data_IF_754377226155
#
_entry.id   IF_754377226155
#
_cell.length_a   1.000
_cell.length_b   1.000
_cell.length_c   1.000
_cell.angle_alpha   90.00
_cell.angle_beta   90.00
_cell.angle_gamma   90.00
#
_symmetry.space_group_name_H-M   'P 1'
#
loop_
_entity.id
_entity.type
_entity.pdbx_description
1 polymer ?
#
# COMPACT_ATOMS: atom_id res chain seq x y z
N UNK A 1 -14.74 -6.31 -6.79
CA UNK A 1 -14.25 -5.63 -8.56
C UNK A 1 -14.37 -7.37 -8.38
N UNK A 2 -14.24 -7.47 -10.07
CA UNK A 2 -14.47 -9.46 -10.70
C UNK A 2 -12.64 -9.36 -10.74
N UNK A 3 -12.25 -10.40 -9.69
CA UNK A 3 -10.55 -10.94 -9.74
C UNK A 3 -10.04 -10.46 -10.85
N UNK A 4 -8.96 -10.12 -10.96
CA UNK A 4 -7.63 -10.05 -12.17
C UNK A 4 -7.56 -11.78 -11.91
N UNK A 5 -8.16 -12.40 -13.24
CA UNK A 5 -7.59 -13.90 -13.07
C UNK A 5 -6.07 -13.87 -13.94
N UNK A 6 -5.36 -15.11 -13.23
CA UNK A 6 -4.54 -15.45 -14.02
C UNK A 6 -4.15 -15.20 -15.07
N UNK A 7 -5.46 -15.88 -15.99
CA UNK A 7 -5.21 -15.46 -17.58
C UNK A 7 -4.77 -13.96 -17.97
N UNK A 8 -5.89 -12.51 -17.02
CA UNK A 8 -5.73 -11.83 -17.39
C UNK A 8 -4.12 -11.38 -16.92
N UNK A 9 -3.68 -11.27 -16.12
CA UNK A 9 -1.69 -11.10 -15.52
C UNK A 9 -1.36 -12.11 -16.62
N UNK A 10 -1.30 -13.16 -17.15
CA UNK A 10 -0.45 -13.48 -18.20
C UNK A 10 -0.84 -13.01 -19.57
N UNK A 11 -2.00 -12.09 -19.96
CA UNK A 11 -1.79 -11.70 -21.32
C UNK A 11 -1.35 -10.08 -20.86
N UNK A 12 -1.04 -9.60 -19.86
CA UNK A 12 -1.04 -8.41 -20.20
C UNK A 12 0.65 -8.04 -19.61
N UNK A 13 1.43 -9.74 -18.63
CA UNK A 13 2.60 -9.67 -18.29
C UNK A 13 3.31 -10.78 -18.47
N UNK A 14 3.55 -11.09 -20.09
CA UNK A 14 3.52 -13.07 -20.22
C UNK A 14 4.77 -13.66 -20.06
N UNK A 15 5.86 -12.40 -19.95
CA UNK A 15 7.12 -12.67 -19.32
C UNK A 15 7.45 -12.74 -17.94
N UNK A 16 6.59 -12.55 -17.16
CA UNK A 16 6.44 -12.81 -15.78
C UNK A 16 5.68 -14.07 -15.27
N UNK A 17 4.33 -14.21 -15.92
CA UNK A 17 3.68 -15.26 -15.67
C UNK A 17 3.34 -16.38 -16.49
N UNK A 18 4.27 -15.86 -17.81
CA UNK A 18 3.60 -17.20 -18.90
C UNK A 18 3.19 -16.56 -20.09
N UNK A 19 3.24 -17.44 -21.36
CA UNK A 19 2.21 -17.31 -22.35
C UNK A 19 1.21 -18.44 -22.33
N UNK A 20 0.04 -17.66 -22.46
CA UNK A 20 -1.56 -18.54 -22.70
C UNK A 20 -0.97 -19.64 -23.89
N UNK A 21 -1.20 -20.52 -23.58
CA UNK A 21 -1.63 -21.25 -24.56
C UNK A 21 -3.01 -21.82 -24.87
N UNK A 22 -3.78 -21.42 -26.39
CA UNK A 22 -4.58 -21.31 -26.47
C UNK A 22 -5.39 -22.75 -26.78
N UNK A 23 -5.92 -23.07 -25.55
CA UNK A 23 -6.92 -23.89 -25.28
C UNK A 23 -8.41 -23.65 -25.77
N UNK A 24 -8.58 -24.05 -26.87
CA UNK A 24 -10.01 -23.69 -27.73
C UNK A 24 -11.23 -23.73 -26.91
N UNK A 25 -11.38 -23.47 -25.92
CA UNK A 25 -12.60 -23.68 -25.01
C UNK A 25 -13.62 -22.48 -24.79
N UNK A 26 -14.37 -22.45 -25.42
CA UNK A 26 -15.76 -21.43 -25.50
C UNK A 26 -16.21 -21.23 -23.79
N UNK A 27 -15.31 -20.85 -23.16
CA UNK A 27 -15.92 -20.16 -21.80
C UNK A 27 -16.29 -18.77 -21.77
N UNK A 28 -17.58 -18.29 -21.61
CA UNK A 28 -18.16 -17.20 -21.52
C UNK A 28 -16.82 -16.02 -21.07
N UNK A 29 -16.16 -15.47 -21.37
CA UNK A 29 -15.24 -14.35 -20.48
C UNK A 29 -15.44 -12.84 -20.83
N UNK A 30 -15.45 -13.22 -19.30
CA UNK A 30 -16.02 -11.84 -18.70
C UNK A 30 -14.76 -10.35 -19.43
N UNK A 31 -13.75 -11.05 -19.64
CA UNK A 31 -12.73 -10.16 -20.19
C UNK A 31 -13.04 -9.59 -21.36
N UNK A 32 -14.20 -9.73 -22.59
CA UNK A 32 -14.71 -9.60 -23.91
C UNK A 32 -15.20 -8.44 -23.49
N UNK A 33 -16.24 -8.36 -22.78
CA UNK A 33 -17.05 -6.73 -22.38
C UNK A 33 -16.63 -5.43 -22.29
N UNK A 34 -15.40 -6.51 -20.81
CA UNK A 34 -14.20 -4.91 -20.65
C UNK A 34 -13.89 -4.72 -21.72
N UNK A 35 -13.05 -5.70 -22.74
CA UNK A 35 -11.81 -5.51 -23.91
C UNK A 35 -12.95 -4.44 -25.00
N UNK A 36 -14.24 -4.79 -24.98
CA UNK A 36 -15.24 -4.01 -26.02
C UNK A 36 -15.37 -2.57 -25.38
N UNK A 37 -15.92 -2.43 -24.06
CA UNK A 37 -15.64 -1.16 -23.18
C UNK A 37 -14.74 -0.22 -23.53
N UNK A 38 -13.52 -0.48 -23.33
CA UNK A 38 -12.02 -0.18 -23.45
C UNK A 38 -12.29 0.28 -24.81
N UNK A 39 -12.21 -0.64 -25.90
CA UNK A 39 -12.62 -0.18 -27.48
C UNK A 39 -13.29 1.04 -27.71
N UNK A 40 -14.38 1.01 -27.15
CA UNK A 40 -15.54 1.96 -27.34
C UNK A 40 -15.01 3.22 -26.61
N UNK A 41 -14.39 3.54 -25.44
CA UNK A 41 -14.00 4.45 -25.31
C UNK A 41 -12.85 5.50 -25.92
N UNK A 42 -11.86 4.32 -25.75
CA UNK A 42 -10.71 4.74 -26.88
C UNK A 42 -11.25 5.36 -28.31
N UNK A 43 -12.27 4.87 -28.87
CA UNK A 43 -12.84 5.27 -30.30
C UNK A 43 -13.76 6.59 -30.06
N UNK A 44 -14.41 6.73 -29.12
CA UNK A 44 -14.64 7.71 -28.28
C UNK A 44 -13.91 8.74 -27.92
N UNK A 45 -12.67 8.42 -27.82
CA UNK A 45 -11.72 9.27 -27.44
C UNK A 45 -11.14 10.05 -28.34
N UNK A 46 -10.69 9.59 -29.59
CA UNK A 46 -10.35 9.80 -30.77
C UNK A 46 -11.05 10.66 -31.72
N UNK A 47 -12.41 10.42 -31.32
CA UNK A 47 -13.49 11.27 -31.86
C UNK A 47 -13.82 13.04 -31.15
N UNK A 48 -13.07 12.75 -30.07
CA UNK A 48 -13.09 14.35 -28.89
C UNK A 48 -12.25 14.82 -30.00
N UNK A 49 -12.43 16.64 -29.92
CA UNK A 49 -11.16 17.13 -30.59
C UNK A 49 -10.56 18.48 -29.99
N UNK A 50 -11.23 18.93 -28.63
CA UNK A 50 -11.27 19.64 -28.17
C UNK A 50 -11.20 19.03 -26.27
N UNK A 51 -10.78 20.19 -25.83
CA UNK A 51 -10.76 20.60 -24.32
C UNK A 51 -12.14 20.00 -23.37
N UNK A 52 -12.87 21.39 -24.32
CA UNK A 52 -14.30 21.31 -23.77
C UNK A 52 -15.21 19.92 -23.39
N UNK A 53 -14.54 19.25 -24.88
CA UNK A 53 -15.78 17.75 -25.19
C UNK A 53 -15.38 16.76 -24.31
N UNK A 54 -14.01 16.57 -23.85
CA UNK A 54 -12.61 16.05 -22.87
C UNK A 54 -14.12 16.15 -21.27
N UNK A 55 -13.76 17.32 -21.23
CA UNK A 55 -14.37 17.82 -20.06
C UNK A 55 -16.01 17.36 -19.80
N UNK A 56 -16.71 17.68 -20.61
CA UNK A 56 -18.08 17.24 -21.10
C UNK A 56 -18.71 15.96 -20.99
N UNK A 57 -17.38 15.29 -21.88
CA UNK A 57 -17.67 13.69 -21.82
C UNK A 57 -17.36 13.37 -19.84
N UNK A 58 -16.03 13.71 -19.57
CA UNK A 58 -16.34 13.11 -18.63
C UNK A 58 -17.06 13.80 -17.18
N UNK A 59 -17.48 14.65 -16.97
CA UNK A 59 -18.97 14.66 -16.46
C UNK A 59 -19.79 13.83 -16.58
N UNK A 60 -20.34 13.44 -17.56
CA UNK A 60 -21.30 12.80 -17.87
C UNK A 60 -20.75 11.16 -17.82
N UNK A 61 -19.73 11.09 -17.77
CA UNK A 61 -19.42 9.82 -17.61
C UNK A 61 -18.55 9.66 -16.22
N UNK A 62 -18.76 10.41 -15.64
CA UNK A 62 -18.26 10.36 -13.86
C UNK A 62 -19.82 10.19 -12.89
N UNK A 63 -20.55 9.76 -13.86
CA UNK A 63 -21.79 9.49 -13.12
C UNK A 63 -21.97 7.74 -12.35
N UNK A 64 -20.16 7.23 -12.20
CA UNK A 64 -20.44 5.96 -10.91
C UNK A 64 -20.05 6.80 -9.68
N UNK A 65 -20.01 7.10 -9.40
CA UNK A 65 -19.75 7.48 -7.68
C UNK A 65 -17.96 7.68 -7.44
N UNK A 66 -17.66 8.94 -7.64
CA UNK A 66 -16.61 9.72 -7.33
C UNK A 66 -14.83 9.47 -7.71
N UNK A 67 -14.95 9.03 -9.22
CA UNK A 67 -13.98 8.94 -9.56
C UNK A 67 -13.84 9.09 -11.35
N UNK A 68 -12.65 9.81 -11.70
CA UNK A 68 -12.51 10.20 -12.88
C UNK A 68 -11.36 9.50 -13.81
N UNK A 69 -12.09 9.05 -15.18
CA UNK A 69 -11.07 8.32 -15.78
C UNK A 69 -10.77 9.02 -16.97
N UNK A 70 -8.77 9.43 -17.22
CA UNK A 70 -8.71 9.54 -18.24
C UNK A 70 -7.50 9.00 -18.99
N UNK A 71 -7.42 7.63 -19.00
CA UNK A 71 -6.19 6.81 -19.12
C UNK A 71 -6.16 6.80 -20.35
N UNK A 72 -5.42 6.91 -21.37
CA UNK A 72 -5.14 6.88 -22.55
C UNK A 72 -5.36 8.07 -23.62
N UNK A 73 -5.74 9.21 -22.59
CA UNK A 73 -5.86 10.61 -23.34
C UNK A 73 -4.65 10.80 -23.56
N UNK A 74 -4.36 11.02 -24.86
CA UNK A 74 -2.96 12.39 -25.13
C UNK A 74 -2.64 13.82 -24.66
N UNK A 75 -3.63 14.08 -23.62
CA UNK A 75 -3.37 15.05 -23.13
C UNK A 75 -1.81 15.93 -22.17
N UNK A 76 -1.45 17.04 -23.28
CA UNK A 76 -0.33 17.26 -21.93
C UNK A 76 -0.47 18.02 -20.26
N UNK A 77 0.25 18.06 -19.81
CA UNK A 77 0.13 18.05 -18.29
C UNK A 77 -0.39 19.38 -18.02
N UNK A 78 -0.27 20.26 -18.77
CA UNK A 78 -1.48 21.57 -18.50
C UNK A 78 -2.84 21.19 -18.91
N UNK A 79 -2.99 21.04 -20.20
CA UNK A 79 -4.45 20.25 -20.35
C UNK A 79 -5.10 19.39 -19.02
N UNK A 80 -4.18 18.33 -18.90
CA UNK A 80 -4.87 17.43 -17.69
C UNK A 80 -5.08 18.23 -16.48
N UNK A 81 -4.23 19.03 -16.55
CA UNK A 81 -4.85 19.83 -14.56
C UNK A 81 -5.48 20.60 -15.22
N UNK A 82 -5.91 20.93 -16.41
CA UNK A 82 -6.83 22.58 -16.69
C UNK A 82 -8.90 21.13 -16.65
N UNK A 83 -8.59 19.79 -16.85
CA UNK A 83 -9.56 19.40 -17.22
C UNK A 83 -9.77 19.23 -15.85
N UNK A 84 -8.78 18.29 -14.83
CA UNK A 84 -9.25 18.19 -13.22
C UNK A 84 -9.70 19.36 -12.62
N UNK A 85 -9.31 20.53 -13.09
CA UNK A 85 -9.80 21.77 -12.10
C UNK A 85 -11.05 22.16 -12.33
N UNK A 86 -11.66 20.94 -13.78
CA UNK A 86 -13.01 21.99 -13.94
C UNK A 86 -14.46 21.24 -13.82
N UNK A 87 -13.21 19.58 -13.52
CA UNK A 87 -14.14 18.44 -12.70
C UNK A 87 -14.54 18.23 -11.63
N UNK A 88 -14.04 19.37 -10.73
CA UNK A 88 -14.12 19.65 -9.14
C UNK A 88 -13.67 18.50 -8.43
N UNK A 89 -14.56 18.02 -7.00
CA UNK A 89 -14.16 16.97 -6.05
C UNK A 89 -14.06 15.58 -6.49
N UNK A 90 -13.20 14.99 -6.53
CA UNK A 90 -13.26 13.99 -6.80
C UNK A 90 -11.75 13.00 -5.45
N UNK A 91 -12.61 11.37 -5.76
CA UNK A 91 -11.70 10.44 -4.98
C UNK A 91 -10.79 9.29 -5.20
N UNK A 92 -11.03 9.76 -7.14
CA UNK A 92 -9.93 8.80 -8.18
C UNK A 92 -9.68 8.79 -9.08
N UNK A 93 -8.85 9.08 -9.62
CA UNK A 93 -8.29 9.19 -10.49
C UNK A 93 -7.56 8.26 -11.41
N UNK A 94 -7.53 8.03 -12.38
CA UNK A 94 -6.69 7.39 -13.55
C UNK A 94 -6.51 7.64 -14.91
N UNK A 95 -4.71 7.75 -14.79
CA UNK A 95 -4.59 8.92 -16.07
C UNK A 95 -3.47 7.68 -16.42
N UNK A 96 -3.65 6.37 -16.94
CA UNK A 96 -2.41 5.36 -17.14
C UNK A 96 -2.24 5.93 -18.53
N UNK A 97 -1.51 5.28 -18.91
CA UNK A 97 -0.89 4.99 -20.07
C UNK A 97 -1.03 6.87 -20.80
N UNK A 98 -0.80 8.14 -20.10
CA UNK A 98 -0.69 9.06 -20.24
C UNK A 98 0.43 9.38 -20.47
N UNK A 99 1.81 9.57 -21.46
CA UNK A 99 2.96 9.53 -20.93
C UNK A 99 3.37 11.27 -20.88
N UNK A 100 2.45 12.07 -20.61
CA UNK A 100 2.88 13.62 -20.40
C UNK A 100 2.36 13.52 -18.91
N UNK A 101 1.97 12.28 -18.28
CA UNK A 101 2.32 12.38 -16.98
C UNK A 101 3.71 12.31 -16.43
N UNK A 102 4.66 12.89 -16.31
CA UNK A 102 5.75 12.92 -15.44
C UNK A 102 5.83 13.48 -13.51
N UNK A 103 7.12 13.07 -13.41
CA UNK A 103 6.97 13.45 -11.86
C UNK A 103 6.49 14.88 -11.86
N UNK A 104 6.55 15.87 -12.10
CA UNK A 104 6.31 17.35 -11.38
C UNK A 104 4.58 17.60 -11.97
N UNK A 105 4.14 16.98 -13.06
CA UNK A 105 2.64 16.79 -13.09
C UNK A 105 2.31 16.01 -12.03
N UNK A 106 2.45 14.81 -11.76
CA UNK A 106 1.91 13.95 -10.99
C UNK A 106 1.96 14.59 -9.19
N UNK A 107 3.22 15.65 -8.63
CA UNK A 107 3.30 16.20 -7.56
C UNK A 107 2.17 17.25 -7.67
N UNK A 108 2.02 18.20 -8.75
CA UNK A 108 0.74 19.22 -8.44
C UNK A 108 -0.61 18.37 -8.76
N UNK A 109 -0.62 17.40 -9.10
CA UNK A 109 -2.24 16.55 -8.85
C UNK A 109 -2.15 16.44 -7.48
N UNK A 110 -1.32 15.65 -6.95
CA UNK A 110 -1.08 15.34 -5.39
C UNK A 110 -1.21 16.83 -4.76
N UNK A 111 -0.77 18.14 -4.86
CA UNK A 111 -0.91 19.03 -4.40
C UNK A 111 -2.08 19.49 -4.35
N UNK A 112 -2.61 20.06 -5.46
CA UNK A 112 -4.16 20.04 -5.89
C UNK A 112 -5.58 19.12 -5.19
N UNK A 113 -5.17 18.08 -5.52
CA UNK A 113 -6.31 17.19 -4.80
C UNK A 113 -5.92 16.37 -3.75
N UNK A 114 -6.32 17.23 -3.03
CA UNK A 114 -6.33 16.19 -1.57
C UNK A 114 -7.51 15.23 -0.82
N UNK A 115 -8.50 15.28 -1.75
CA UNK A 115 -9.48 14.48 -1.55
C UNK A 115 -9.35 13.31 -2.15
N UNK A 116 -8.16 13.10 -3.19
CA UNK A 116 -7.42 11.99 -3.81
C UNK A 116 -7.34 11.02 -2.84
N UNK A 117 -7.92 9.68 -2.99
CA UNK A 117 -7.45 8.22 -2.11
C UNK A 117 -7.26 7.34 -2.97
N UNK A 118 -6.96 7.48 -4.59
CA UNK A 118 -6.76 6.41 -5.42
C UNK A 118 -6.02 7.28 -6.52
N UNK A 119 -5.03 6.66 -6.92
CA UNK A 119 -4.59 6.97 -8.54
C UNK A 119 -4.10 5.56 -9.08
N UNK A 120 -4.01 5.90 -10.71
CA UNK A 120 -3.84 4.99 -11.30
C UNK A 120 -2.80 5.94 -12.57
N UNK A 121 -1.38 5.29 -11.98
CA UNK A 121 0.19 6.30 -12.93
C UNK A 121 0.70 4.82 -13.68
N UNK A 122 -0.02 3.93 -14.30
CA UNK A 122 0.38 2.65 -15.04
C UNK A 122 0.89 3.59 -16.68
N UNK A 123 1.96 2.99 -17.07
CA UNK A 123 2.27 3.49 -18.44
C UNK A 123 2.55 5.35 -18.41
N UNK A 124 2.68 5.99 -17.32
CA UNK A 124 3.11 7.38 -17.02
C UNK A 124 4.52 7.11 -17.29
N UNK A 125 5.12 8.59 -17.59
CA UNK A 125 6.57 8.78 -17.28
C UNK A 125 6.85 9.19 -16.25
N UNK A 126 6.51 8.40 -15.18
CA UNK A 126 6.79 8.29 -13.98
C UNK A 126 8.29 7.21 -13.38
N UNK A 127 9.15 7.42 -13.33
CA UNK A 127 10.32 6.47 -12.58
C UNK A 127 9.96 5.95 -11.18
N UNK A 128 10.83 5.03 -10.93
CA UNK A 128 11.03 4.29 -9.26
C UNK A 128 11.51 5.48 -8.94
N UNK A 129 12.73 6.29 -9.17
CA UNK A 129 13.47 6.69 -8.58
C UNK A 129 12.63 8.20 -7.88
N UNK A 130 11.62 8.80 -8.93
CA UNK A 130 11.11 9.92 -8.81
C UNK A 130 9.95 9.83 -7.67
N UNK A 131 9.09 8.48 -7.53
CA UNK A 131 8.49 7.81 -6.57
C UNK A 131 9.03 7.84 -5.26
N UNK A 132 10.64 7.25 -5.25
CA UNK A 132 11.32 7.19 -3.93
C UNK A 132 11.60 8.87 -3.06
N UNK A 133 11.71 9.63 -4.73
CA UNK A 133 12.14 11.36 -4.25
C UNK A 133 10.94 11.79 -3.95
N UNK A 134 9.82 11.63 -4.28
CA UNK A 134 8.24 12.31 -3.61
C UNK A 134 8.21 11.59 -2.71
N UNK A 135 8.39 10.49 -2.40
CA UNK A 135 7.73 9.50 -1.14
C UNK A 135 8.88 10.06 0.34
N UNK A 136 10.22 10.65 -0.10
CA UNK A 136 11.58 11.35 0.60
C UNK A 136 11.16 13.03 1.18
N UNK A 137 10.62 13.56 0.09
CA UNK A 137 10.47 15.28 0.03
C UNK A 137 9.36 15.90 0.40
N UNK A 138 7.96 14.72 0.02
CA UNK A 138 6.79 15.14 -0.08
C UNK A 138 5.75 13.98 0.24
N UNK A 139 6.21 13.34 1.68
CA UNK A 139 5.89 12.60 2.54
C UNK A 139 3.99 12.47 2.57
N UNK A 140 3.87 13.78 3.28
CA UNK A 140 2.52 14.68 3.40
C UNK A 140 1.12 14.14 2.75
N UNK A 141 1.89 14.63 1.25
CA UNK A 141 1.07 14.23 0.22
C UNK A 141 0.68 13.13 0.39
N UNK A 142 1.31 12.04 0.57
CA UNK A 142 0.19 10.62 0.79
C UNK A 142 -0.17 10.22 1.58
N UNK A 143 -0.64 10.78 2.71
CA UNK A 143 -1.14 10.58 4.24
C UNK A 143 -2.91 10.52 3.86
N UNK A 144 -3.65 11.22 2.42
CA UNK A 144 -4.55 11.15 1.90
C UNK A 144 -4.87 9.47 0.63
N UNK A 145 -3.97 9.55 0.58
CA UNK A 145 -4.28 8.55 -0.96
C UNK A 145 -3.78 6.88 0.06
N UNK A 146 -5.12 6.32 -0.32
CA UNK A 146 -4.43 5.19 0.13
C UNK A 146 -4.29 3.97 -0.93
N UNK A 147 -4.47 4.20 -2.23
CA UNK A 147 -4.13 3.51 -3.29
C UNK A 147 -2.92 4.20 -4.13
N UNK A 148 -2.25 3.33 -5.03
CA UNK A 148 -1.23 3.69 -5.94
C UNK A 148 -0.94 2.75 -6.82
N UNK A 149 -1.70 3.04 -8.14
CA UNK A 149 -1.03 1.69 -9.47
C UNK A 149 -0.15 2.12 -9.47
N UNK A 150 0.82 1.52 -9.65
CA UNK A 150 2.37 1.11 -10.35
C UNK A 150 3.06 0.38 -10.06
N UNK A 151 3.96 -0.46 -11.25
CA UNK A 151 4.59 -1.17 -11.37
C UNK A 151 5.32 -1.97 -9.95
N UNK A 152 5.87 -0.33 -9.50
CA UNK A 152 7.25 -0.59 -8.66
C UNK A 152 6.05 -0.44 -7.11
N UNK A 153 4.76 -0.53 -7.03
CA UNK A 153 4.41 -0.56 -5.87
C UNK A 153 3.49 -2.35 -5.20
N UNK A 154 3.94 -2.77 -6.87
CA UNK A 154 3.25 -4.34 -6.95
C UNK A 154 4.25 -5.18 -7.09
N UNK A 155 5.47 -4.32 -7.17
CA UNK A 155 6.64 -5.57 -7.41
C UNK A 155 6.87 -6.04 -5.99
N UNK A 156 7.05 -7.36 -5.40
CA UNK A 156 7.29 -7.63 -4.28
C UNK A 156 9.05 -7.83 -4.16
N UNK A 157 9.95 -6.80 -4.59
CA UNK A 157 10.85 -6.66 -4.78
C UNK A 157 12.08 -6.60 -3.25
N UNK A 158 12.47 -6.98 -2.26
CA UNK A 158 13.16 -6.86 -1.49
C UNK A 158 14.33 -5.91 -1.98
N UNK A 159 15.15 -5.62 -2.99
CA UNK A 159 16.37 -4.85 -2.93
C UNK A 159 15.90 -3.57 -3.80
N UNK A 160 14.39 -3.08 -3.13
CA UNK A 160 14.19 -1.23 -3.99
C UNK A 160 13.39 -0.83 -2.74
N UNK A 161 13.80 -0.83 -1.36
CA UNK A 161 13.83 0.13 -0.20
C UNK A 161 12.97 1.37 -0.49
N UNK A 162 11.62 1.86 -0.15
CA UNK A 162 11.11 2.75 0.08
C UNK A 162 11.83 3.33 1.31
N UNK A 163 12.27 5.01 1.22
CA UNK A 163 12.44 5.69 2.16
C UNK A 163 11.21 6.01 2.83
N UNK A 164 11.44 6.29 4.39
CA UNK A 164 10.57 6.43 5.13
C UNK A 164 9.63 5.53 5.49
N UNK A 165 9.35 4.31 4.61
CA UNK A 165 8.33 3.55 4.70
C UNK A 165 7.70 2.77 6.37
N UNK A 166 6.68 3.00 6.62
CA UNK A 166 6.17 2.11 7.45
C UNK A 166 6.55 0.76 7.42
N UNK A 167 7.11 0.07 8.78
CA UNK A 167 7.25 -1.18 9.04
C UNK A 167 6.45 -1.66 10.30
N UNK A 168 5.92 -2.74 9.56
CA UNK A 168 5.39 -3.81 10.80
C UNK A 168 5.68 -4.84 11.09
N UNK A 169 6.55 -5.12 12.27
CA UNK A 169 7.48 -6.38 12.28
C UNK A 169 6.65 -7.25 13.73
N UNK A 170 6.66 -8.39 13.31
CA UNK A 170 6.26 -9.28 14.40
C UNK A 170 7.27 -10.51 14.92
N UNK A 171 7.81 -10.27 16.27
CA UNK A 171 9.01 -11.30 16.33
C UNK A 171 8.28 -12.30 17.62
N UNK A 172 8.25 -13.77 16.73
CA UNK A 172 7.81 -14.95 17.66
C UNK A 172 9.00 -15.93 18.10
N UNK A 173 8.53 -15.53 19.90
CA UNK A 173 9.28 -15.95 20.47
C UNK A 173 9.87 -17.88 20.14
N UNK A 174 8.68 -18.29 20.15
CA UNK A 174 8.88 -19.87 19.76
C UNK A 174 10.10 -20.44 19.34
N UNK A 175 10.63 -20.09 17.98
CA UNK A 175 11.78 -20.15 17.66
C UNK A 175 12.69 -18.51 17.59
N UNK A 176 13.49 -18.56 17.91
CA UNK A 176 14.42 -17.69 18.86
C UNK A 176 15.41 -16.85 16.79
N UNK A 177 14.80 -16.99 15.79
CA UNK A 177 14.99 -16.47 14.62
C UNK A 177 13.83 -16.05 13.76
N UNK A 178 12.34 -16.23 14.03
CA UNK A 178 10.83 -15.59 13.50
C UNK A 178 10.78 -14.91 13.87
N UNK A 179 11.38 -13.41 12.77
CA UNK A 179 10.57 -12.39 12.19
C UNK A 179 9.65 -12.68 11.25
N UNK A 180 9.25 -11.83 10.99
CA UNK A 180 8.16 -11.48 10.19
C UNK A 180 8.03 -9.88 9.98
N UNK A 181 8.57 -9.25 8.89
CA UNK A 181 8.45 -7.86 9.23
C UNK A 181 7.57 -7.57 7.55
N UNK A 182 6.85 -6.53 7.31
CA UNK A 182 6.81 -6.15 6.05
C UNK A 182 6.60 -4.77 6.25
N UNK A 183 6.85 -3.86 5.16
CA UNK A 183 6.81 -2.44 4.63
C UNK A 183 6.24 -1.66 3.74
N UNK A 184 5.39 -0.86 4.32
CA UNK A 184 4.40 -0.21 3.25
C UNK A 184 5.39 1.17 3.11
N UNK A 185 5.37 1.82 1.84
CA UNK A 185 5.83 2.88 1.01
C UNK A 185 4.93 4.07 1.46
N UNK A 186 3.86 4.07 1.73
CA UNK A 186 3.37 4.68 1.68
C UNK A 186 1.78 3.84 2.75
N UNK A 187 0.87 4.69 3.23
CA UNK A 187 -0.42 4.30 3.37
C UNK A 187 -1.64 5.77 3.74
N UNK A 188 -2.65 5.29 3.66
CA UNK A 188 -3.82 6.19 4.54
C UNK A 188 -3.88 5.75 5.64
N UNK A 189 -4.23 6.81 6.37
CA UNK A 189 -4.60 6.79 7.85
C UNK A 189 -5.56 5.94 8.33
N UNK A 190 -6.47 5.85 7.69
CA UNK A 190 -7.80 4.74 7.96
C UNK A 190 -8.05 3.49 7.55
N UNK A 191 -6.55 3.15 6.47
CA UNK A 191 -6.62 1.61 6.20
C UNK A 191 -5.68 1.29 7.40
N UNK A 192 -4.47 2.08 7.37
CA UNK A 192 -3.34 1.70 8.40
C UNK A 192 -4.34 1.11 9.58
N UNK A 193 -5.49 1.92 10.27
CA UNK A 193 -5.79 1.99 11.52
C UNK A 193 -6.82 0.38 11.61
N UNK A 194 -7.19 -0.03 10.46
CA UNK A 194 -8.20 -0.90 10.20
C UNK A 194 -7.13 -1.90 9.82
N UNK A 195 -5.55 -2.34 8.89
CA UNK A 195 -5.15 -2.91 9.25
C UNK A 195 -4.16 -3.39 10.54
N UNK A 196 -3.92 -2.37 11.07
CA UNK A 196 -3.45 -2.67 13.12
C UNK A 196 -4.19 -3.62 13.57
N UNK A 197 -5.75 -3.18 13.61
CA UNK A 197 -7.09 -3.70 14.27
C UNK A 197 -7.11 -5.20 13.37
N UNK A 198 -7.10 -5.55 12.20
CA UNK A 198 -6.82 -6.94 12.28
C UNK A 198 -5.69 -7.87 12.19
N UNK A 199 -4.48 -7.36 12.58
CA UNK A 199 -3.40 -7.70 12.45
C UNK A 199 -3.11 -8.32 14.09
N UNK A 200 -3.37 -7.09 14.99
CA UNK A 200 -3.96 -7.73 16.56
C UNK A 200 -4.74 -8.67 16.89
N UNK A 201 -6.18 -8.66 16.12
CA UNK A 201 -6.82 -10.03 16.06
C UNK A 201 -6.20 -11.11 15.55
N UNK A 202 -5.52 -10.58 14.38
CA UNK A 202 -5.08 -12.28 14.46
C UNK A 202 -3.83 -12.60 15.54
N UNK A 203 -3.16 -11.65 16.14
CA UNK A 203 -1.84 -11.89 17.12
C UNK A 203 -2.52 -12.81 17.93
N UNK A 204 -3.73 -12.89 18.47
CA UNK A 204 -4.68 -12.92 19.18
C UNK A 204 -5.62 -14.10 19.17
N UNK A 205 -5.43 -14.64 18.29
CA UNK A 205 -5.86 -15.69 17.87
C UNK A 205 -4.97 -17.25 17.84
N UNK A 206 -5.55 -18.14 19.42
CA UNK A 206 -4.45 -18.85 19.15
C UNK A 206 -4.41 -20.21 18.35
N UNK A 207 -5.16 -20.41 17.38
CA UNK A 207 -4.73 -21.12 15.92
C UNK A 207 -4.13 -20.14 14.91
N UNK A 208 -4.34 -19.33 14.88
CA UNK A 208 -3.09 -18.43 13.94
C UNK A 208 -2.01 -18.31 13.73
N UNK A 209 -1.69 -18.80 15.31
CA UNK A 209 0.32 -18.66 15.60
C UNK A 209 1.09 -19.63 14.60
N UNK A 210 0.64 -20.40 14.18
CA UNK A 210 1.46 -21.43 13.57
C UNK A 210 0.99 -20.36 11.60
N UNK A 211 0.20 -19.82 11.43
CA UNK A 211 0.20 -18.98 10.18
C UNK A 211 1.31 -17.74 9.82
N UNK A 212 1.48 -17.18 11.61
CA UNK A 212 3.02 -16.18 11.22
C UNK A 212 4.20 -16.98 10.95
N UNK A 213 4.49 -18.26 11.17
CA UNK A 213 5.58 -18.70 11.21
C UNK A 213 6.09 -18.88 10.00
N UNK A 214 5.44 -18.63 8.63
CA UNK A 214 6.35 -18.43 7.61
C UNK A 214 6.87 -16.80 7.21
N UNK A 215 8.32 -16.85 7.65
CA UNK A 215 9.52 -15.17 7.00
C UNK A 215 8.09 -14.59 5.85
N UNK A 216 7.29 -15.03 5.76
CA UNK A 216 6.42 -14.55 4.05
C UNK A 216 5.17 -14.06 4.20
N UNK A 217 4.55 -14.39 5.94
CA UNK A 217 3.30 -14.77 6.17
C UNK A 217 2.48 -13.80 5.10
N UNK A 218 2.06 -14.60 4.09
CA UNK A 218 0.73 -14.44 2.90
C UNK A 218 0.00 -13.50 3.83
N UNK A 219 -0.42 -13.52 5.11
CA UNK A 219 -1.73 -13.06 5.73
C UNK A 219 -1.41 -11.34 6.35
N UNK A 220 -0.34 -10.80 6.59
CA UNK A 220 0.62 -9.92 6.99
C UNK A 220 0.51 -9.08 5.49
N UNK A 221 0.97 -9.76 4.49
CA UNK A 221 1.05 -8.93 2.86
C UNK A 221 -0.18 -9.05 2.68
N UNK A 222 -1.30 -9.56 3.09
CA UNK A 222 -2.78 -9.53 2.58
C UNK A 222 -3.40 -8.38 3.19
N UNK A 223 -3.19 -8.67 4.96
CA UNK A 223 -3.79 -7.11 5.54
C UNK A 223 -3.59 -6.02 5.34
N UNK A 224 -2.16 -5.74 5.27
CA UNK A 224 -1.24 -5.01 5.27
C UNK A 224 -1.10 -4.28 3.46
N UNK A 225 -1.45 -5.21 2.41
CA UNK A 225 -1.84 -5.01 1.12
C UNK A 225 -3.17 -4.22 0.25
N UNK A 226 -4.43 -4.24 1.50
CA UNK A 226 -5.57 -4.24 0.97
C UNK A 226 -6.61 -3.34 2.04
N UNK A 227 -7.04 -2.46 1.47
CA UNK A 227 -7.83 -2.06 2.60
C UNK A 227 -9.60 -2.90 2.40
N UNK A 228 -10.15 -2.95 3.95
CA UNK A 228 -11.46 -3.59 3.39
C UNK A 228 -12.92 -2.46 3.68
N UNK A 229 -14.05 -2.96 3.40
CA UNK A 229 -15.43 -2.07 3.75
C UNK A 229 -15.51 -2.90 4.76
N UNK A 230 -16.56 -2.29 5.79
CA UNK A 230 -16.89 -2.83 7.19
C UNK A 230 -17.29 -4.16 7.40
N UNK A 231 -18.01 -4.74 6.29
CA UNK A 231 -18.87 -6.00 6.10
C UNK A 231 -17.98 -7.16 5.08
N UNK A 232 -16.59 -6.41 4.64
CA UNK A 232 -16.04 -7.09 3.52
C UNK A 232 -15.08 -8.66 4.26
N UNK A 233 -15.13 -9.36 3.80
CA UNK A 233 -14.51 -11.25 4.39
C UNK A 233 -12.84 -10.75 3.94
N UNK A 234 -11.86 -11.48 4.22
CA UNK A 234 -10.63 -11.28 3.98
C UNK A 234 -10.23 -12.06 2.68
N UNK A 235 -10.79 -12.66 2.18
CA UNK A 235 -10.37 -13.39 0.85
C UNK A 235 -11.36 -12.46 -0.24
N UNK A 236 -11.96 -11.79 -0.15
CA UNK A 236 -12.58 -10.74 -0.92
C UNK A 236 -12.09 -9.55 -1.26
N UNK A 237 -10.71 -9.46 -0.62
CA UNK A 237 -10.30 -8.28 -0.75
C UNK A 237 -9.42 -7.86 -1.83
N UNK A 238 -9.69 -6.36 -2.54
CA UNK A 238 -8.55 -6.36 -3.55
C UNK A 238 -7.53 -5.99 -3.10
N UNK A 239 -6.32 -6.43 -3.64
CA UNK A 239 -5.04 -6.08 -3.25
C UNK A 239 -4.48 -4.64 -3.89
N UNK A 240 -4.09 -3.67 -3.17
CA UNK A 240 -4.10 -2.95 -3.48
C UNK A 240 -2.35 -2.28 -3.71
N UNK A 241 -1.80 -2.79 -2.60
CA UNK A 241 -0.55 -2.93 -2.95
C UNK A 241 0.60 -3.83 -2.38
N UNK A 242 1.52 -4.52 -2.74
CA UNK A 242 2.24 -5.23 -2.33
C UNK A 242 2.96 -5.37 -0.96
N UNK A 243 3.12 -5.26 -0.16
CA UNK A 243 3.88 -4.79 1.21
C UNK A 243 5.50 -5.27 1.05
N UNK A 244 6.19 -4.85 1.27
CA UNK A 244 7.32 -5.48 1.01
C UNK A 244 8.10 -5.85 2.03
N UNK A 245 9.05 -7.16 1.67
CA UNK A 245 10.03 -7.65 3.31
C UNK A 245 10.72 -6.58 3.10
N UNK A 246 11.03 -6.49 4.88
CA UNK A 246 12.06 -5.56 4.92
C UNK A 246 13.08 -6.31 5.68
N UNK A 247 14.34 -6.50 5.38
CA UNK A 247 15.64 -6.99 6.35
C UNK A 247 16.00 -6.05 7.30
N UNK A 248 15.99 -4.99 6.90
CA UNK A 248 16.81 -4.35 7.86
C UNK A 248 16.14 -3.29 8.63
N UNK A 249 15.90 -4.52 9.95
CA UNK A 249 14.73 -3.91 11.29
C UNK A 249 15.96 -2.37 11.38
N UNK A 250 15.15 -1.38 12.18
CA UNK A 250 15.30 -0.12 12.49
C UNK A 250 16.35 0.51 11.81
N UNK A 251 16.79 0.57 10.58
CA UNK A 251 17.59 1.60 10.00
C UNK A 251 16.75 2.05 8.69
N UNK A 252 15.78 2.02 9.11
CA UNK A 252 14.61 3.02 8.17
C UNK A 252 14.08 4.39 8.92
N UNK A 253 14.64 5.48 7.72
CA UNK A 253 13.74 6.63 8.01
C UNK A 253 12.41 6.41 8.40
N UNK A 254 11.61 5.63 8.28
CA UNK A 254 10.27 5.38 8.64
C UNK A 254 9.50 5.09 10.24
N UNK A 255 8.69 4.97 10.41
CA UNK A 255 7.54 4.39 11.63
C UNK A 255 8.26 2.48 11.30
N UNK A 256 8.24 2.71 12.75
CA UNK A 256 8.49 0.89 13.14
C UNK A 256 7.34 0.55 14.31
N UNK A 257 6.44 -0.11 13.91
CA UNK A 257 5.74 -1.22 14.71
C UNK A 257 6.08 -2.40 14.95
N UNK A 258 6.22 -2.74 16.43
CA UNK A 258 7.02 -4.19 16.34
C UNK A 258 5.72 -4.85 18.01
N UNK A 259 5.54 -5.79 17.10
CA UNK A 259 5.03 -6.67 18.05
C UNK A 259 5.42 -8.09 18.45
N UNK A 260 5.96 -8.25 19.65
CA UNK A 260 5.97 -9.22 20.55
C UNK A 260 5.26 -10.47 20.44
N UNK A 261 5.21 -11.68 19.94
CA UNK A 261 3.90 -12.46 20.52
C UNK A 261 4.76 -13.62 21.30
N UNK A 262 3.94 -13.23 22.29
CA UNK A 262 4.76 -14.29 23.31
C UNK A 262 3.69 -15.99 23.39
N UNK A 263 3.44 -17.37 23.41
CA UNK A 263 2.98 -18.22 23.57
C UNK A 263 2.15 -17.93 24.76
N UNK A 264 3.24 -17.80 26.32
CA UNK A 264 2.37 -17.91 27.57
C UNK A 264 2.53 -16.74 28.02
N UNK A 265 2.65 -15.63 27.32
CA UNK A 265 2.72 -14.12 28.07
C UNK A 265 1.57 -13.16 27.34
N UNK A 266 1.30 -11.84 28.17
CA UNK A 266 0.69 -11.02 27.71
C UNK A 266 1.88 -10.66 26.26
N UNK A 267 1.40 -10.85 24.95
CA UNK A 267 2.09 -10.05 23.78
C UNK A 267 2.55 -8.68 24.04
N UNK A 268 3.45 -8.12 23.63
CA UNK A 268 4.03 -6.47 24.22
C UNK A 268 4.13 -5.82 22.64
N UNK A 269 4.07 -4.58 22.13
CA UNK A 269 4.19 -3.58 21.04
C UNK A 269 4.72 -2.23 21.44
N UNK A 270 5.73 -2.22 20.50
CA UNK A 270 6.42 -0.73 20.59
C UNK A 270 5.88 0.18 19.53
N UNK A 271 5.61 1.16 19.28
CA UNK A 271 5.97 1.88 18.14
C UNK A 271 7.00 2.68 18.15
N UNK A 272 7.74 3.13 16.98
CA UNK A 272 8.98 3.73 17.02
C UNK A 272 8.82 5.24 15.99
N UNK A 273 9.18 6.20 15.99
CA UNK A 273 9.20 7.31 15.49
C UNK A 273 10.53 7.03 14.43
N UNK A 274 10.28 7.83 12.87
CA UNK A 274 11.59 8.01 12.50
C UNK A 274 13.00 8.13 13.12
N UNK A 275 13.84 7.79 12.73
CA UNK A 275 15.37 7.67 13.15
C UNK A 275 15.83 9.37 13.29
N UNK A 276 15.79 9.66 13.66
CA UNK A 276 16.66 10.99 13.75
C UNK A 276 18.50 10.99 13.91
N UNK A 277 19.53 11.31 13.15
CA UNK A 277 20.60 11.39 13.14
C UNK A 277 21.31 11.57 14.89
N UNK A 278 21.41 11.03 15.68
CA UNK A 278 21.97 11.33 17.39
C UNK A 278 21.33 11.65 18.10
N UNK A 279 19.68 11.00 17.86
CA UNK A 279 18.67 10.84 18.53
C UNK A 279 18.03 9.52 18.93
N UNK A 280 18.30 9.46 20.63
CA UNK A 280 17.45 8.17 20.52
C UNK A 280 16.05 7.99 20.58
N UNK A 281 15.28 7.09 19.99
CA UNK A 281 14.21 7.20 19.22
C UNK A 281 13.46 6.64 20.98
N UNK A 282 12.28 7.40 21.04
CA UNK A 282 11.24 7.52 22.27
C UNK A 282 9.95 6.38 21.79
N UNK A 283 9.90 5.62 23.08
CA UNK A 283 8.70 4.25 22.46
C UNK A 283 7.34 5.25 22.50
N UNK A 284 6.52 5.35 21.73
CA UNK A 284 4.80 5.67 21.60
C UNK A 284 4.02 4.54 21.83
N UNK A 285 3.24 4.62 22.38
CA UNK A 285 2.09 4.19 22.19
C UNK A 285 0.90 4.31 21.05
N UNK A 286 -0.21 3.86 21.17
CA UNK A 286 -0.85 3.62 19.66
C UNK A 286 -1.96 5.26 19.67
N UNK A 287 -1.97 5.50 21.32
CA UNK A 287 -2.53 6.95 20.93
C UNK A 287 -1.83 8.23 20.55
N UNK A 288 -0.26 8.29 21.34
CA UNK A 288 0.59 8.95 20.95
C UNK A 288 0.82 9.13 19.84
N UNK A 289 1.17 7.69 19.08
CA UNK A 289 1.35 7.41 17.69
C UNK A 289 0.02 7.94 16.65
N UNK A 290 -0.99 7.66 16.94
CA UNK A 290 -2.05 8.85 16.08
C UNK A 290 -2.37 10.33 16.00
N UNK A 291 -2.09 10.79 17.50
CA UNK A 291 -1.97 11.91 17.25
C UNK A 291 -0.88 12.32 17.11
N UNK A 292 0.10 11.85 16.67
CA UNK A 292 1.19 12.38 16.10
C UNK A 292 0.97 12.68 14.90
N UNK A 293 0.93 11.51 13.93
CA UNK A 293 0.46 11.26 12.76
C UNK A 293 -0.48 12.58 12.32
N UNK A 294 -1.55 13.00 13.21
CA UNK A 294 -2.48 14.08 12.80
C UNK A 294 -1.69 15.08 12.94
N UNK A 295 -0.88 15.25 13.63
CA UNK A 295 -0.09 16.91 14.09
C UNK A 295 1.35 16.87 12.74
N UNK A 296 1.39 15.98 12.31
CA UNK A 296 2.14 15.76 10.94
C UNK A 296 1.50 16.14 9.86
N UNK A 297 0.06 16.29 9.61
CA UNK A 297 -1.22 16.62 8.46
C UNK A 297 -1.71 15.45 8.00
N UNK A 298 -1.52 14.18 9.03
CA UNK A 298 -2.51 13.30 8.14
C UNK A 298 -3.93 13.64 9.06
N UNK A 299 -4.87 13.57 7.72
CA UNK A 299 -6.51 13.74 7.60
C UNK A 299 -6.77 12.88 9.11
N UNK A 300 -7.49 13.69 9.80
CA UNK A 300 -8.37 13.31 10.80
C UNK A 300 -8.88 11.88 10.60
N UNK A 301 -8.48 10.96 11.84
CA UNK A 301 -9.65 9.63 11.63
C UNK A 301 -10.93 9.92 11.94
N UNK A 302 -11.44 8.05 12.04
CA UNK A 302 -12.67 8.06 12.47
C UNK A 302 -12.75 8.08 14.07
N UNK A 303 -13.23 8.91 14.97
CA UNK A 303 -12.81 8.56 16.39
C UNK A 303 -13.28 7.63 17.04
N UNK A 304 -14.43 6.78 16.66
CA UNK A 304 -14.59 5.36 17.11
C UNK A 304 -13.90 3.97 16.53
N UNK A 305 -13.27 4.12 15.10
CA UNK A 305 -12.13 3.24 14.80
C UNK A 305 -10.96 3.16 15.30
N UNK A 306 -10.40 4.76 15.82
CA UNK A 306 -9.37 5.18 16.78
C UNK A 306 -9.34 4.53 18.00
N UNK A 307 -10.70 4.66 18.46
CA UNK A 307 -10.68 4.57 20.03
C UNK A 307 -10.80 2.90 20.19
N UNK A 308 -11.26 2.26 18.96
CA UNK A 308 -11.64 0.50 19.25
C UNK A 308 -9.99 0.24 18.77
N UNK A 309 -9.15 0.95 18.44
CA UNK A 309 -8.05 0.31 18.39
C UNK A 309 -7.16 0.33 18.95
N UNK A 310 -7.39 1.59 20.23
CA UNK A 310 -6.88 1.96 21.08
C UNK A 310 -6.92 1.19 22.52
N UNK A 311 -8.10 0.78 22.39
CA UNK A 311 -8.94 -0.10 23.73
C UNK A 311 -8.60 -1.44 23.34
N UNK A 312 -8.36 -2.43 21.49
CA UNK A 312 -7.94 -3.30 20.94
C UNK A 312 -6.50 -3.50 21.51
N UNK A 313 -5.62 -2.69 21.00
CA UNK A 313 -3.85 -2.55 21.27
C UNK A 313 -3.86 -2.73 22.73
N UNK A 314 -4.45 -2.04 23.48
CA UNK A 314 -4.37 -1.43 25.36
C UNK A 314 -4.66 -3.01 26.37
N UNK A 315 -6.03 -3.98 25.48
CA UNK A 315 -6.78 -4.82 26.28
C UNK A 315 -5.85 -6.28 25.82
N UNK A 316 -5.17 -6.75 24.68
CA UNK A 316 -4.64 -7.65 24.14
C UNK A 316 -3.08 -7.61 23.99
N UNK A 317 -2.24 -5.80 24.48
CA UNK A 317 -0.96 -6.19 24.45
C UNK A 317 -0.62 -4.59 24.98
N UNK A 318 1.21 -5.26 25.77
CA UNK A 318 1.24 -4.60 27.16
C UNK A 318 2.38 -3.65 26.26
N UNK A 319 2.37 -2.51 26.40
CA UNK A 319 3.23 -1.14 25.70
C UNK A 319 4.77 -1.99 26.36
N UNK A 320 5.52 -2.06 25.71
CA UNK A 320 7.06 -2.22 25.68
C UNK A 320 7.58 -1.22 26.65
N UNK A 321 8.41 -1.51 27.56
CA UNK A 321 8.98 -0.27 28.69
C UNK A 321 10.62 -0.26 27.96
N UNK A 322 11.30 -1.21 27.34
CA UNK A 322 12.55 -1.15 26.42
C UNK A 322 12.55 -1.77 25.73
N UNK A 323 12.56 -1.36 24.20
CA UNK A 323 13.51 -2.26 23.53
C UNK A 323 14.37 -3.11 23.14
N UNK A 324 15.65 -3.26 24.31
CA UNK A 324 16.88 -3.87 23.88
C UNK A 324 16.72 -5.02 23.93
N UNK A 325 15.99 -5.57 24.50
CA UNK A 325 15.59 -7.05 24.51
C UNK A 325 14.91 -7.05 23.34
N UNK A 326 14.22 -6.60 22.75
CA UNK A 326 13.40 -6.69 21.04
C UNK A 326 14.88 -6.66 20.58
N UNK A 327 15.23 -5.48 20.27
CA UNK A 327 16.52 -5.43 19.03
C UNK A 327 17.36 -6.48 19.63
N UNK A 328 17.87 -7.06 20.90
CA UNK A 328 18.88 -8.22 20.96
C UNK A 328 18.39 -9.45 20.09
N UNK A 329 17.07 -9.98 20.06
CA UNK A 329 16.30 -11.19 19.38
C UNK A 329 15.87 -10.47 17.75
N UNK A 330 15.94 -9.47 17.69
CA UNK A 330 15.50 -9.08 15.67
C UNK A 330 17.35 -8.61 15.40
N UNK A 331 18.69 -8.93 15.86
CA UNK A 331 19.49 -8.65 15.44
C UNK A 331 20.18 -10.14 15.48
N UNK A 332 19.89 -10.79 16.60
CA UNK A 332 20.32 -12.60 16.50
C UNK A 332 19.22 -13.40 14.88
N UNK A 333 18.22 -12.80 15.15
CA UNK A 333 17.51 -13.17 13.61
C UNK A 333 17.63 -12.93 12.53
N UNK A 334 18.19 -11.66 12.52
CA UNK A 334 19.15 -11.00 11.65
C UNK A 334 20.04 -12.02 11.06
N UNK A 335 21.34 -11.54 11.43
CA UNK A 335 22.55 -12.43 11.37
C UNK A 335 22.10 -14.12 11.34
N UNK A 336 21.66 -14.70 11.90
CA UNK A 336 20.54 -16.24 10.94
C UNK A 336 20.48 -16.13 9.83
N UNK A 337 19.68 -15.42 9.20
CA UNK A 337 19.46 -15.38 8.01
C UNK A 337 20.66 -14.78 6.78
N UNK A 338 21.33 -13.83 7.18
CA UNK A 338 22.05 -13.43 6.75
C UNK A 338 23.26 -14.80 6.35
N UNK A 339 23.36 -15.79 7.46
CA UNK A 339 24.62 -17.13 7.22
C UNK A 339 23.66 -18.05 6.26
N UNK A 340 22.32 -17.60 6.43
CA UNK A 340 21.50 -18.82 5.70
C UNK A 340 21.52 -18.29 4.16
N UNK A 341 21.19 -17.33 3.70
CA UNK A 341 21.56 -16.64 2.63
C UNK A 341 22.37 -16.84 1.74
N UNK A 342 23.97 -16.59 2.47
CA UNK A 342 24.96 -17.19 1.82
C UNK A 342 25.31 -18.20 1.35
N UNK A 343 24.65 -19.05 2.18
CA UNK A 343 24.65 -20.90 2.16
C UNK A 343 24.08 -21.56 0.94
N UNK A 344 23.11 -20.97 0.70
CA UNK A 344 22.18 -21.13 -0.62
C UNK A 344 22.86 -20.69 -1.99
N UNK A 345 23.95 -19.80 -1.97
CA UNK A 345 24.57 -19.51 -3.25
C UNK A 345 25.57 -19.98 -3.23
N UNK A 346 26.12 -21.25 -2.69
CA UNK A 346 27.27 -21.56 -2.88
C UNK A 346 27.41 -23.05 -2.94
#
# INVERSE_FOLDING_TARGET
MPLVTEDTLRRVWPEEYGKIEDETGDVENPSTDQDQLAIMRLQKYQSLTSIEEVIAWSKNEAVSEAGVDLSGLPLDGQQLLTVLKDLGAFKRLDVSGNQQVDKDVFLQILETYKPLQWINITGCSISEDDLKELLSNHRKLFYFIGRIIHPVFLTGDPTNEFPNALRFTVVLRRYSSDVSSISLPFFGIDQLIQNLNDAVELCNDPHCMALFLEPHSGNLATIFGSARNKDENWHDRDIELMPRRSFDLLKGGGYDIVVHNFFNNPSKYAILPPQVEGQKREIMDIAAFLKHMEEQGSPPTDPDAAKNLVDLMNGSLKLMSNLNASMFEMSKAAAIRETHSQSLFY
#
